data_IF_722937639054
#
_entry.id   IF_722937639054
#
_cell.length_a   1.000
_cell.length_b   1.000
_cell.length_c   1.000
_cell.angle_alpha   90.00
_cell.angle_beta   90.00
_cell.angle_gamma   90.00
#
_symmetry.space_group_name_H-M   'P 1'
#
loop_
_entity.id
_entity.type
_entity.pdbx_description
1 polymer ?
#
# COMPACT_ATOMS: atom_id res chain seq x y z
N UNK A 1 0.97 4.90 -5.38
CA UNK A 1 2.19 4.03 -5.68
C UNK A 1 1.85 2.93 -4.85
N UNK A 2 0.87 2.66 -3.98
CA UNK A 2 0.57 1.33 -3.73
C UNK A 2 -0.06 0.07 -4.33
N UNK A 3 -1.38 0.58 -5.12
CA UNK A 3 -2.08 -0.31 -6.19
C UNK A 3 -1.49 -0.84 -7.18
N UNK A 4 -0.45 -0.51 -7.81
CA UNK A 4 0.87 -1.02 -8.94
C UNK A 4 1.06 -2.21 -8.06
N UNK A 5 1.96 -1.83 -6.82
CA UNK A 5 2.66 -2.59 -5.50
C UNK A 5 1.59 -3.89 -5.75
N UNK A 6 0.13 -3.79 -5.11
CA UNK A 6 -1.00 -4.53 -4.96
C UNK A 6 -1.20 -5.64 -6.36
N UNK A 7 -1.41 -5.17 -7.45
CA UNK A 7 -1.30 -5.28 -8.81
C UNK A 7 -0.31 -6.38 -9.32
N UNK A 8 0.86 -6.00 -8.87
CA UNK A 8 2.14 -6.98 -9.31
C UNK A 8 2.01 -8.07 -8.03
N UNK A 9 1.45 -7.78 -7.14
CA UNK A 9 1.67 -8.77 -5.87
C UNK A 9 0.62 -10.03 -6.54
N UNK A 10 -0.85 -9.55 -7.08
CA UNK A 10 -1.56 -10.33 -7.27
C UNK A 10 -1.31 -11.45 -8.61
N UNK A 11 -0.50 -10.55 -9.94
CA UNK A 11 0.17 -11.62 -10.95
C UNK A 11 1.15 -11.92 -10.45
N UNK A 12 2.28 -11.87 -9.29
CA UNK A 12 3.08 -13.17 -8.87
C UNK A 12 2.79 -13.98 -8.42
N UNK A 13 1.34 -13.92 -7.25
CA UNK A 13 0.94 -14.66 -6.49
C UNK A 13 -0.08 -16.08 -7.26
N UNK A 14 -0.51 -15.28 -8.78
CA UNK A 14 -0.93 -16.54 -9.70
C UNK A 14 -0.14 -17.39 -10.21
N UNK A 15 0.84 -16.26 -10.96
CA UNK A 15 1.88 -16.97 -11.54
C UNK A 15 2.63 -18.28 -10.57
N UNK A 16 3.17 -18.49 -9.27
CA UNK A 16 3.19 -19.14 -8.16
C UNK A 16 2.12 -19.97 -8.11
N UNK A 17 0.72 -19.95 -8.09
CA UNK A 17 -0.63 -21.31 -8.43
C UNK A 17 -0.46 -21.87 -9.48
N UNK A 18 -0.08 -21.31 -10.62
CA UNK A 18 -0.15 -21.73 -11.62
C UNK A 18 0.98 -22.94 -12.02
N UNK A 19 2.76 -22.08 -11.62
CA UNK A 19 4.04 -23.07 -12.05
C UNK A 19 3.68 -23.67 -10.95
N UNK A 20 3.33 -23.61 -9.66
CA UNK A 20 3.23 -25.13 -8.75
C UNK A 20 2.09 -26.13 -9.18
N UNK A 21 1.25 -25.75 -10.08
CA UNK A 21 0.11 -26.56 -10.37
C UNK A 21 1.22 -27.52 -11.53
N UNK A 22 1.42 -26.85 -12.03
CA UNK A 22 2.05 -27.63 -14.16
C UNK A 22 3.45 -28.39 -13.03
N UNK A 23 4.34 -27.72 -12.05
CA UNK A 23 5.30 -28.92 -11.84
C UNK A 23 4.49 -30.42 -10.68
N UNK A 24 3.34 -30.31 -10.44
CA UNK A 24 2.73 -31.50 -9.59
C UNK A 24 1.79 -32.09 -10.76
N UNK A 25 2.08 -31.57 -12.13
CA UNK A 25 0.79 -32.39 -13.25
C UNK A 25 -0.55 -32.06 -13.47
N UNK A 26 -0.81 -30.42 -12.36
CA UNK A 26 -2.41 -30.67 -12.42
C UNK A 26 -2.04 -28.94 -13.27
N UNK A 27 -3.39 -28.91 -14.49
CA UNK A 27 -3.57 -27.25 -14.86
C UNK A 27 -4.61 -27.31 -13.91
N UNK A 28 -3.79 -25.66 -13.34
CA UNK A 28 -5.15 -24.73 -12.83
C UNK A 28 -5.93 -23.90 -14.09
N UNK A 29 -7.02 -23.86 -13.94
CA UNK A 29 -7.32 -22.42 -14.99
C UNK A 29 -7.27 -21.43 -14.31
N UNK A 30 -7.01 -20.62 -15.63
CA UNK A 30 -6.32 -19.27 -15.32
C UNK A 30 -7.70 -18.47 -14.26
N UNK A 31 -8.75 -18.60 -14.13
CA UNK A 31 -9.72 -17.96 -13.99
C UNK A 31 -9.55 -18.52 -12.13
N UNK A 32 -9.46 -19.48 -12.01
CA UNK A 32 -9.01 -20.07 -10.49
C UNK A 32 -7.51 -19.67 -10.19
N UNK A 33 -6.82 -19.87 -10.62
CA UNK A 33 -5.31 -18.76 -10.52
C UNK A 33 -5.34 -17.20 -9.96
N UNK A 34 -6.50 -16.63 -10.71
CA UNK A 34 -6.51 -15.17 -9.95
C UNK A 34 -7.58 -14.95 -9.51
N UNK A 35 -8.35 -15.79 -9.06
CA UNK A 35 -9.48 -15.64 -8.12
C UNK A 35 -8.50 -16.08 -6.76
N UNK A 36 -8.06 -17.29 -6.49
CA UNK A 36 -6.88 -17.03 -5.36
C UNK A 36 -5.83 -16.14 -4.97
N UNK A 37 -5.28 -15.62 -6.36
CA UNK A 37 -4.29 -14.72 -6.42
C UNK A 37 -4.94 -13.56 -5.45
N UNK A 38 -5.90 -13.16 -6.15
CA UNK A 38 -6.95 -11.99 -5.38
C UNK A 38 -6.72 -12.41 -3.65
N UNK A 39 -7.51 -13.52 -3.67
CA UNK A 39 -8.05 -13.56 -2.37
C UNK A 39 -6.73 -13.51 -1.49
N UNK A 40 -5.56 -14.28 -1.73
CA UNK A 40 -4.07 -14.32 -1.07
C UNK A 40 -3.72 -12.85 -1.32
N UNK A 41 -3.41 -12.04 -2.35
CA UNK A 41 -2.75 -11.05 -2.45
C UNK A 41 -3.44 -9.84 -1.00
N UNK A 42 -4.79 -10.44 -0.87
CA UNK A 42 -5.40 -8.93 0.06
C UNK A 42 -4.61 -9.21 1.40
N UNK A 43 -4.61 -10.12 1.89
CA UNK A 43 -3.87 -10.43 3.14
C UNK A 43 -2.31 -10.45 3.03
N UNK A 44 -1.85 -11.17 2.42
CA UNK A 44 -0.20 -11.05 1.98
C UNK A 44 0.02 -9.28 1.71
N UNK A 45 -0.52 -8.47 1.13
CA UNK A 45 -0.34 -7.10 1.27
C UNK A 45 -0.30 -6.29 2.12
N UNK A 46 -1.20 -6.67 3.14
CA UNK A 46 -0.76 -6.12 4.72
C UNK A 46 0.03 -6.29 5.29
N UNK A 47 0.78 -7.67 4.94
CA UNK A 47 1.97 -8.09 5.63
C UNK A 47 3.54 -7.97 4.95
N UNK A 48 3.39 -7.85 3.65
CA UNK A 48 4.62 -7.66 2.86
C UNK A 48 4.84 -6.24 3.02
N UNK A 49 3.81 -4.89 2.94
CA UNK A 49 3.70 -3.61 2.33
C UNK A 49 3.86 -3.12 3.80
N UNK A 50 3.64 -3.56 4.76
CA UNK A 50 3.47 -3.10 6.18
C UNK A 50 5.03 -1.73 6.43
N UNK A 51 5.89 -2.48 6.07
CA UNK A 51 6.91 -1.58 6.32
C UNK A 51 6.91 -0.06 5.50
N UNK A 52 6.47 -0.31 3.80
CA UNK A 52 6.10 0.44 2.81
C UNK A 52 5.13 1.65 3.55
N UNK A 53 4.39 1.57 4.64
CA UNK A 53 2.65 1.72 4.56
C UNK A 53 3.13 2.76 6.02
N UNK A 54 4.29 1.94 7.09
CA UNK A 54 4.47 3.04 7.51
C UNK A 54 5.26 3.64 7.79
N UNK A 55 6.33 3.85 6.73
CA UNK A 55 7.25 4.92 6.24
C UNK A 55 6.46 6.48 5.81
N UNK A 56 5.67 5.99 4.85
CA UNK A 56 5.06 7.09 4.11
C UNK A 56 3.63 7.46 4.91
N UNK A 57 2.96 7.07 5.70
CA UNK A 57 2.17 8.04 7.09
C UNK A 57 3.12 8.38 7.79
N UNK A 58 4.18 8.04 8.43
CA UNK A 58 5.52 9.00 9.09
C UNK A 58 5.68 10.01 8.22
N UNK A 59 6.06 10.54 7.47
CA UNK A 59 6.43 11.22 6.83
C UNK A 59 4.86 12.06 6.33
N UNK A 60 4.29 11.79 5.92
CA UNK A 60 2.34 12.80 6.07
C UNK A 60 2.89 13.47 7.48
N UNK A 61 2.47 12.44 8.38
CA UNK A 61 2.78 13.09 9.86
C UNK A 61 3.45 14.43 9.91
N UNK A 62 4.98 14.64 9.81
CA UNK A 62 6.08 15.26 9.52
C UNK A 62 5.43 16.45 8.70
N UNK A 63 5.09 15.73 7.55
CA UNK A 63 4.39 17.50 6.63
C UNK A 63 3.24 17.99 7.12
N UNK A 64 1.74 16.89 7.42
CA UNK A 64 1.13 17.81 8.18
C UNK A 64 1.34 18.58 9.27
N UNK A 65 2.22 18.34 10.35
CA UNK A 65 2.68 19.12 11.26
C UNK A 65 3.11 20.33 10.79
N UNK A 66 3.97 20.88 10.64
CA UNK A 66 4.43 21.85 9.58
C UNK A 66 3.67 22.38 9.08
N UNK A 67 2.34 22.18 8.00
CA UNK A 67 1.63 22.61 7.39
C UNK A 67 0.60 23.20 8.48
N UNK A 68 -0.12 22.72 9.75
CA UNK A 68 -0.38 22.89 10.70
C UNK A 68 0.37 24.23 11.34
N UNK A 69 1.42 24.12 12.11
CA UNK A 69 2.45 25.19 12.38
C UNK A 69 2.59 26.70 11.34
N UNK A 70 2.66 26.36 10.03
CA UNK A 70 2.51 27.82 9.13
C UNK A 70 0.81 28.43 9.46
N UNK A 71 0.24 27.54 9.17
CA UNK A 71 -1.44 28.08 9.37
C UNK A 71 -1.80 28.69 10.93
N UNK A 72 -0.93 28.23 12.13
CA UNK A 72 -1.34 29.04 13.47
C UNK A 72 -0.40 30.73 13.23
N UNK A 73 0.85 30.05 12.77
CA UNK A 73 1.75 31.60 12.34
C UNK A 73 0.70 32.63 11.35
N UNK A 74 0.35 32.25 10.61
CA UNK A 74 -0.61 33.04 9.52
C UNK A 74 -1.81 33.36 10.33
N UNK A 75 -2.36 32.52 11.42
CA UNK A 75 -3.60 33.32 12.00
C UNK A 75 -3.25 34.15 12.64
N UNK A 76 -1.94 33.91 14.33
CA UNK A 76 -1.13 34.90 15.02
C UNK A 76 -0.92 36.23 14.33
N UNK A 77 -0.65 35.99 13.09
CA UNK A 77 -0.38 37.25 12.54
C UNK A 77 -1.01 38.22 12.15
N UNK A 78 -2.94 37.55 11.69
CA UNK A 78 -3.75 38.11 11.71
C UNK A 78 -4.66 38.39 12.69
N UNK A 79 -4.38 38.41 13.74
CA UNK A 79 -4.72 38.65 14.90
C UNK A 79 -4.41 39.68 15.69
N UNK A 80 -2.70 40.18 15.21
CA UNK A 80 -2.39 41.27 15.57
C UNK A 80 -1.51 41.29 17.00
N UNK A 81 -1.28 40.05 16.98
CA UNK A 81 -0.60 39.44 18.88
C UNK A 81 1.30 39.79 18.79
N UNK A 82 1.51 40.44 17.63
CA UNK A 82 3.17 40.77 17.60
C UNK A 82 3.25 42.33 17.87
N UNK A 83 3.66 42.47 19.24
CA UNK A 83 4.19 43.69 20.07
C UNK A 83 4.89 43.35 20.85
#
# INVERSE_FOLDING_TARGET
MYTVARLALVVAVAAIIMGVGALVGVEVPLLVAAVFGVLIALPLGLVLFKKLRLRVNSQIAAVDDARRARHDDLQSRLRGTSD
#
